data_IF_836821730010
#
_entry.id   IF_836821730010
#
_cell.length_a   1.000
_cell.length_b   1.000
_cell.length_c   1.000
_cell.angle_alpha   90.00
_cell.angle_beta   90.00
_cell.angle_gamma   90.00
#
_symmetry.space_group_name_H-M   'P 1'
#
loop_
_entity.id
_entity.type
_entity.pdbx_description
1 polymer ?
#
# COMPACT_ATOMS: atom_id res chain seq x y z
N UNK A 1 -47.30 2.66 17.37
CA UNK A 1 -46.42 2.76 15.44
C UNK A 1 -44.67 2.67 15.86
N UNK A 2 -43.99 3.45 16.81
CA UNK A 2 -42.40 2.91 17.04
C UNK A 2 -42.39 1.94 17.51
N UNK A 3 -43.20 1.27 18.15
CA UNK A 3 -42.52 0.43 19.11
C UNK A 3 -42.62 -0.79 18.49
N UNK A 4 -43.83 -1.14 17.36
CA UNK A 4 -43.60 -2.16 16.09
C UNK A 4 -42.79 -2.08 15.12
N UNK A 5 -42.27 -0.88 14.90
CA UNK A 5 -41.67 -0.30 14.03
C UNK A 5 -40.00 -0.57 14.31
N UNK A 6 -39.70 -0.82 15.46
CA UNK A 6 -38.61 -0.74 16.32
C UNK A 6 -38.34 -2.56 16.41
N UNK A 7 -39.47 -3.20 16.84
CA UNK A 7 -39.56 -4.95 17.03
C UNK A 7 -39.34 -5.30 15.73
N UNK A 8 -39.94 -4.74 14.31
CA UNK A 8 -39.70 -5.49 13.48
C UNK A 8 -38.10 -4.86 12.69
N UNK A 9 -37.66 -4.10 13.32
CA UNK A 9 -36.01 -3.74 12.87
C UNK A 9 -35.34 -4.67 13.48
N UNK A 10 -35.62 -4.71 14.81
CA UNK A 10 -34.61 -5.86 15.57
C UNK A 10 -35.30 -7.45 14.76
N UNK A 11 -36.19 -7.77 14.52
CA UNK A 11 -36.19 -9.07 13.71
C UNK A 11 -35.36 -9.49 12.01
N UNK A 12 -35.52 -8.29 11.80
CA UNK A 12 -34.74 -8.19 10.39
C UNK A 12 -33.20 -8.13 10.51
N UNK A 13 -32.80 -7.58 11.28
CA UNK A 13 -31.48 -7.03 11.90
C UNK A 13 -30.42 -8.55 12.26
N UNK A 14 -31.70 -9.66 12.59
CA UNK A 14 -31.57 -11.11 13.34
C UNK A 14 -31.13 -11.81 12.35
N UNK A 15 -31.48 -11.47 10.98
CA UNK A 15 -31.56 -12.46 10.11
C UNK A 15 -29.70 -12.54 9.58
N UNK A 16 -29.24 -13.46 8.79
CA UNK A 16 -27.92 -13.11 8.63
C UNK A 16 -27.53 -12.80 6.89
N UNK A 17 -26.65 -11.89 6.43
CA UNK A 17 -26.86 -11.31 5.44
C UNK A 17 -25.21 -11.34 5.28
N UNK A 18 -25.02 -10.67 4.12
CA UNK A 18 -23.57 -10.80 2.99
C UNK A 18 -23.21 -9.96 3.12
N UNK A 19 -22.05 -9.00 3.05
CA UNK A 19 -21.86 -7.69 2.88
C UNK A 19 -20.10 -7.57 2.49
N UNK A 20 -19.76 -6.68 2.13
CA UNK A 20 -18.18 -6.52 1.73
C UNK A 20 -17.87 -5.30 2.78
N UNK A 21 -16.46 -6.05 3.25
CA UNK A 21 -15.70 -4.61 4.41
C UNK A 21 -14.23 -4.73 3.92
N UNK A 22 -13.90 -3.14 3.80
CA UNK A 22 -13.25 -3.07 3.29
C UNK A 22 -11.43 -3.44 4.43
N UNK A 23 -10.41 -3.65 4.06
CA UNK A 23 -9.38 -4.00 4.74
C UNK A 23 -8.08 -3.41 4.06
N UNK A 24 -7.05 -2.35 4.92
CA UNK A 24 -5.94 -1.80 4.47
C UNK A 24 -4.92 -3.22 4.31
N UNK A 25 -3.94 -2.84 3.40
CA UNK A 25 -3.32 -4.00 2.58
C UNK A 25 -1.60 -3.36 2.77
N UNK A 26 -0.85 -3.41 3.52
CA UNK A 26 0.64 -3.30 3.32
C UNK A 26 1.42 -3.61 3.56
N UNK A 27 2.20 -3.69 2.70
CA UNK A 27 3.50 -4.86 2.95
C UNK A 27 4.76 -3.90 3.89
N UNK A 28 5.70 -4.58 4.34
CA UNK A 28 7.13 -3.99 5.18
C UNK A 28 7.97 -5.03 4.87
N UNK A 29 9.13 -4.30 5.61
CA UNK A 29 10.42 -4.52 5.84
C UNK A 29 10.42 -4.90 3.97
N UNK A 30 10.58 -3.75 2.88
CA UNK A 30 10.96 -3.44 1.61
C UNK A 30 12.10 -2.88 1.84
N UNK A 31 13.32 -3.71 1.45
CA UNK A 31 14.94 -2.97 1.73
C UNK A 31 14.85 -1.80 0.29
N UNK A 32 15.56 -1.10 0.93
CA UNK A 32 16.08 0.31 -0.36
C UNK A 32 16.12 -0.07 -1.26
N UNK A 33 16.93 -1.01 -1.49
CA UNK A 33 17.24 -1.69 -3.08
C UNK A 33 16.37 -2.85 -3.91
N UNK A 34 15.14 -2.50 -3.27
CA UNK A 34 14.17 -2.90 -4.30
C UNK A 34 13.27 -2.19 -4.45
N UNK A 35 13.06 -2.72 -5.85
CA UNK A 35 12.14 -1.72 -6.51
C UNK A 35 10.66 -2.54 -6.70
N UNK A 36 9.58 -2.46 -6.48
CA UNK A 36 8.21 -3.15 -6.68
C UNK A 36 7.91 -2.63 -7.99
N UNK A 37 7.82 -3.45 -8.71
CA UNK A 37 7.05 -3.50 -10.43
C UNK A 37 5.50 -3.82 -10.41
N UNK A 38 4.93 -4.37 -9.55
CA UNK A 38 4.17 -4.76 -9.53
C UNK A 38 3.32 -3.88 -9.07
N UNK A 39 2.01 -3.53 -9.74
CA UNK A 39 1.24 -2.53 -8.00
C UNK A 39 0.23 -3.61 -7.28
N UNK A 40 0.72 -3.42 -5.98
CA UNK A 40 -0.05 -4.22 -5.34
C UNK A 40 -1.41 -3.10 -4.27
N UNK A 41 -2.07 -4.07 -4.23
CA UNK A 41 -3.61 -3.53 -3.90
C UNK A 41 -3.48 -2.58 -2.49
N UNK A 42 -3.80 -1.58 -2.41
CA UNK A 42 -3.90 -0.69 -0.73
C UNK A 42 -5.11 -1.42 0.14
N UNK A 43 -5.66 -2.32 -0.80
CA UNK A 43 -6.79 -2.47 0.06
C UNK A 43 -7.46 -4.01 -0.41
N UNK A 44 -7.89 -4.81 0.34
CA UNK A 44 -8.70 -5.92 0.57
C UNK A 44 -9.87 -5.92 0.58
N UNK A 45 -10.43 -6.21 -0.45
CA UNK A 45 -12.16 -6.09 -0.45
C UNK A 45 -12.45 -7.65 0.27
N UNK A 46 -13.05 -7.70 1.58
CA UNK A 46 -13.41 -9.12 2.07
C UNK A 46 -15.25 -9.18 1.99
N UNK A 47 -15.95 -10.22 1.44
CA UNK A 47 -17.05 -10.67 1.41
C UNK A 47 -17.42 -11.48 3.12
N UNK A 48 -18.27 -11.07 4.10
CA UNK A 48 -18.52 -11.35 4.76
C UNK A 48 -20.07 -11.85 5.30
N UNK A 49 -20.02 -12.89 5.60
CA UNK A 49 -21.80 -13.43 6.22
C UNK A 49 -21.88 -13.59 7.33
N UNK A 50 -22.69 -12.66 8.47
CA UNK A 50 -22.88 -12.86 9.63
C UNK A 50 -24.36 -11.96 9.99
N UNK A 51 -24.53 -11.88 11.50
CA UNK A 51 -26.23 -11.29 11.55
C UNK A 51 -26.08 -9.70 11.15
N UNK A 52 -27.29 -9.01 10.88
CA UNK A 52 -27.38 -7.60 10.52
C UNK A 52 -26.66 -6.71 11.47
N UNK A 53 -26.73 -6.85 13.16
CA UNK A 53 -26.58 -6.31 13.75
C UNK A 53 -24.84 -6.25 14.16
N UNK A 54 -24.08 -7.08 13.11
CA UNK A 54 -22.85 -7.41 13.73
C UNK A 54 -22.17 -7.17 12.66
N UNK A 55 -22.81 -7.02 11.30
CA UNK A 55 -22.19 -6.09 9.73
C UNK A 55 -22.85 -4.79 10.12
N UNK A 56 -23.52 -3.96 10.77
CA UNK A 56 -23.96 -2.59 10.82
C UNK A 56 -23.08 -2.39 11.39
N UNK A 57 -22.36 -3.08 12.76
CA UNK A 57 -20.99 -2.31 13.64
C UNK A 57 -19.87 -2.25 12.44
N UNK A 58 -19.66 -3.40 11.14
CA UNK A 58 -18.73 -3.66 10.58
C UNK A 58 -18.16 -2.23 9.63
N UNK A 59 -19.73 -1.82 9.57
CA UNK A 59 -19.90 -0.80 8.44
C UNK A 59 -19.67 0.38 8.64
N UNK A 60 -19.90 0.89 10.10
CA UNK A 60 -20.40 2.05 10.52
C UNK A 60 -19.41 2.16 11.54
N UNK A 61 -19.29 1.38 12.53
CA UNK A 61 -17.69 1.38 13.31
C UNK A 61 -16.82 1.00 13.86
N UNK A 62 -16.62 0.06 13.26
CA UNK A 62 -15.18 -0.75 13.14
C UNK A 62 -13.81 -0.02 12.19
N UNK A 63 -13.25 0.13 12.88
CA UNK A 63 -11.78 0.62 12.11
C UNK A 63 -10.96 -0.75 11.86
N UNK A 64 -10.58 -1.22 10.65
CA UNK A 64 -9.81 -2.65 10.77
C UNK A 64 -8.36 -2.26 10.32
N UNK A 65 -7.65 -3.13 10.98
CA UNK A 65 -5.99 -2.89 11.03
C UNK A 65 -5.53 -3.41 9.87
N UNK A 66 -4.51 -2.94 9.10
CA UNK A 66 -3.81 -3.29 7.95
C UNK A 66 -3.50 -4.76 7.93
N UNK A 67 -3.97 -5.28 7.43
CA UNK A 67 -2.95 -6.60 7.32
C UNK A 67 -1.68 -6.87 6.49
N UNK A 68 -0.80 -7.13 7.25
CA UNK A 68 0.81 -6.79 6.75
C UNK A 68 1.16 -7.92 6.30
N UNK A 69 2.16 -7.69 5.25
CA UNK A 69 2.44 -9.06 5.05
C UNK A 69 4.09 -8.50 5.15
N UNK A 70 5.33 -9.43 4.99
CA UNK A 70 6.71 -9.66 5.28
C UNK A 70 7.31 -9.33 4.01
N UNK A 71 8.17 -8.36 3.51
CA UNK A 71 8.37 -8.88 2.35
C UNK A 71 9.77 -10.23 2.25
N UNK A 72 10.31 -9.71 3.24
CA UNK A 72 11.70 -11.16 3.99
C UNK A 72 10.75 -12.35 3.84
N UNK A 73 9.52 -12.76 3.89
CA UNK A 73 9.02 -14.26 3.72
C UNK A 73 8.96 -14.48 2.65
N UNK A 74 9.10 -13.44 1.30
CA UNK A 74 8.76 -14.00 -0.49
C UNK A 74 10.52 -13.81 -0.66
N UNK A 75 11.04 -13.32 -0.57
CA UNK A 75 12.41 -12.30 -1.22
C UNK A 75 13.11 -13.35 -1.87
N UNK A 76 12.94 -14.57 -1.49
CA UNK A 76 13.88 -15.81 -1.24
C UNK A 76 13.33 -16.75 -2.62
N UNK A 77 12.15 -16.48 -2.59
CA UNK A 77 11.17 -16.90 -3.67
C UNK A 77 10.99 -16.49 -5.59
N UNK A 78 11.97 -16.18 -5.74
CA UNK A 78 12.72 -15.24 -7.05
C UNK A 78 11.82 -13.86 -7.13
N UNK A 79 12.33 -13.16 -8.41
CA UNK A 79 11.88 -12.20 -8.75
C UNK A 79 10.49 -11.85 -9.01
N UNK A 80 9.46 -12.87 -9.00
CA UNK A 80 8.35 -13.00 -9.36
C UNK A 80 7.67 -13.79 -8.34
N UNK A 81 6.91 -13.21 -7.28
CA UNK A 81 5.97 -14.65 -6.32
C UNK A 81 4.77 -14.02 -6.34
N UNK A 82 3.81 -15.64 -6.70
CA UNK A 82 2.05 -15.47 -6.70
C UNK A 82 2.03 -15.91 -5.42
N UNK A 83 0.49 -15.58 -5.02
CA UNK A 83 0.42 -16.16 -3.25
C UNK A 83 -1.36 -15.52 -3.21
N UNK A 84 -2.00 -16.55 -3.44
CA UNK A 84 -3.53 -16.71 -3.28
C UNK A 84 -4.11 -15.63 -1.57
N UNK A 85 -4.73 -15.23 -1.75
CA UNK A 85 -5.11 -14.02 -0.60
C UNK A 85 -6.26 -15.10 0.73
N UNK A 86 -6.59 -16.46 0.17
CA UNK A 86 -6.68 -17.69 1.01
C UNK A 86 -5.62 -17.94 1.93
N UNK A 87 -4.12 -17.38 1.79
CA UNK A 87 -2.92 -17.21 2.75
C UNK A 87 -2.86 -16.47 4.12
N UNK A 88 -3.87 -15.10 4.09
CA UNK A 88 -4.01 -14.27 4.46
C UNK A 88 -5.32 -14.25 5.08
N UNK A 89 -6.25 -15.57 5.24
CA UNK A 89 -7.60 -15.66 5.95
C UNK A 89 -7.38 -16.15 7.36
N UNK A 90 -6.24 -16.53 8.10
CA UNK A 90 -6.29 -15.99 9.35
C UNK A 90 -5.85 -14.90 9.55
N UNK A 91 -5.48 -14.03 9.19
CA UNK A 91 -4.99 -12.54 9.80
C UNK A 91 -6.33 -11.83 9.49
N UNK A 92 -7.17 -12.36 8.61
CA UNK A 92 -7.88 -11.52 8.23
C UNK A 92 -9.55 -11.84 9.13
N UNK A 93 -9.61 -13.66 9.14
CA UNK A 93 -10.93 -13.45 10.25
C UNK A 93 -10.50 -13.12 11.95
N UNK A 94 -9.06 -12.98 12.00
CA UNK A 94 -9.10 -12.73 13.68
C UNK A 94 -9.39 -11.43 13.97
N UNK A 95 -9.78 -10.57 13.24
CA UNK A 95 -10.11 -8.97 12.81
C UNK A 95 -12.04 -9.20 13.14
N UNK A 96 -12.50 -9.79 12.70
CA UNK A 96 -14.11 -10.54 13.31
C UNK A 96 -14.17 -11.28 14.03
N UNK A 97 -15.57 -11.15 14.48
CA UNK A 97 -16.38 -12.13 15.60
C UNK A 97 -16.46 -13.19 14.80
N UNK A 98 -16.18 -14.31 15.66
CA UNK A 98 -16.30 -15.71 15.90
C UNK A 98 -17.15 -16.41 15.45
N UNK A 99 -18.28 -15.06 15.08
CA UNK A 99 -19.86 -15.94 14.21
C UNK A 99 -19.89 -15.50 12.85
N UNK A 100 -18.59 -14.71 12.32
CA UNK A 100 -18.72 -13.92 11.27
C UNK A 100 -18.14 -15.13 10.06
N UNK A 101 -18.47 -15.51 9.21
CA UNK A 101 -17.93 -16.16 8.29
C UNK A 101 -17.35 -15.42 6.80
N UNK A 102 -15.93 -15.56 6.84
CA UNK A 102 -15.35 -15.26 5.54
C UNK A 102 -15.52 -16.09 4.63
N UNK A 103 -16.46 -15.14 3.33
CA UNK A 103 -16.76 -15.85 1.74
C UNK A 103 -15.71 -15.68 0.83
N UNK A 104 -15.08 -14.34 0.71
CA UNK A 104 -13.94 -14.52 -0.30
C UNK A 104 -13.30 -13.30 0.25
N UNK A 105 -11.98 -12.87 -0.68
CA UNK A 105 -10.90 -12.04 -0.54
C UNK A 105 -11.00 -11.69 -1.88
N UNK A 106 -10.86 -10.38 -2.33
CA UNK A 106 -10.49 -9.80 -3.55
C UNK A 106 -8.84 -8.91 -3.00
N UNK A 107 -7.94 -9.19 -4.31
CA UNK A 107 -8.33 -9.87 -5.50
C UNK A 107 -7.56 -11.23 -5.03
N UNK A 108 -8.32 -12.17 -5.58
CA UNK A 108 -7.73 -13.83 -5.38
C UNK A 108 -6.73 -14.01 -5.34
N UNK A 109 -5.82 -13.25 -6.06
CA UNK A 109 -4.50 -13.55 -6.31
C UNK A 109 -3.76 -12.04 -6.38
N UNK A 110 -2.65 -12.29 -5.12
CA UNK A 110 -1.99 -10.95 -4.97
C UNK A 110 -0.16 -11.89 -5.82
N UNK A 111 -0.09 -10.47 -6.80
CA UNK A 111 1.13 -10.88 -7.55
C UNK A 111 2.45 -9.79 -7.08
N UNK A 112 3.76 -10.39 -6.82
CA UNK A 112 5.20 -9.09 -6.21
C UNK A 112 5.73 -10.08 -7.55
N UNK A 113 6.02 -8.78 -8.08
CA UNK A 113 6.99 -8.52 -8.92
C UNK A 113 7.87 -7.30 -8.56
N UNK A 114 9.21 -7.60 -8.37
CA UNK A 114 10.44 -6.84 -7.44
C UNK A 114 11.38 -7.16 -8.74
N UNK A 115 12.17 -5.66 -8.61
CA UNK A 115 13.77 -6.16 -8.64
C UNK A 115 14.57 -5.74 -8.15
N UNK A 116 16.49 -5.93 -8.06
CA UNK A 116 17.06 -5.44 -7.29
C UNK A 116 17.46 -3.87 -7.98
N UNK A 117 17.67 -3.42 -7.29
CA UNK A 117 18.02 -2.07 -7.66
C UNK A 117 19.58 -2.31 -7.64
N UNK A 118 20.22 -1.52 -7.98
CA UNK A 118 21.56 -1.06 -7.91
C UNK A 118 21.43 0.48 -7.25
N UNK A 119 22.80 0.84 -6.18
CA UNK A 119 22.43 2.01 -6.02
C UNK A 119 23.68 2.67 -6.60
N UNK A 120 23.73 4.09 -7.53
CA UNK A 120 24.74 5.44 -7.86
C UNK A 120 24.60 6.24 -7.22
N UNK A 121 25.20 6.71 -6.56
CA UNK A 121 25.58 8.10 -6.15
C UNK A 121 25.93 9.22 -7.70
N UNK A 122 25.28 10.29 -7.49
CA UNK A 122 24.74 10.97 -8.65
C UNK A 122 24.78 12.34 -7.62
N UNK A 123 25.43 13.44 -8.51
CA UNK A 123 25.82 14.85 -7.86
C UNK A 123 24.09 15.46 -8.36
N UNK A 124 24.03 16.40 -7.63
CA UNK A 124 23.17 17.30 -7.69
C UNK A 124 23.32 18.16 -8.79
N UNK A 125 22.37 18.87 -9.35
CA UNK A 125 22.33 20.34 -10.69
C UNK A 125 21.22 20.67 -10.26
N UNK A 126 21.53 21.91 -10.42
CA UNK A 126 20.14 23.16 -10.84
C UNK A 126 19.55 22.62 -11.81
N UNK A 127 18.15 22.61 -11.89
CA UNK A 127 17.49 22.47 -13.02
C UNK A 127 16.46 23.80 -13.10
N UNK A 128 17.12 24.62 -14.38
CA UNK A 128 16.67 26.02 -14.55
C UNK A 128 17.40 27.27 -14.20
N UNK A 129 17.44 28.72 -14.85
CA UNK A 129 18.80 29.44 -14.72
C UNK A 129 18.39 30.59 -13.48
N UNK A 130 19.34 30.48 -12.97
CA UNK A 130 19.68 31.89 -11.96
C UNK A 130 20.53 32.99 -12.15
N UNK A 131 19.42 33.73 -12.29
CA UNK A 131 19.79 35.31 -12.81
C UNK A 131 20.36 36.00 -11.83
N UNK A 132 21.65 36.86 -11.51
CA UNK A 132 21.86 37.66 -10.80
C UNK A 132 20.83 38.93 -10.71
N UNK A 133 21.05 40.13 -9.95
CA UNK A 133 20.63 41.15 -9.99
C UNK A 133 21.50 42.07 -10.54
N UNK A 134 20.70 43.25 -11.57
CA UNK A 134 21.81 44.23 -12.67
C UNK A 134 22.96 44.38 -11.01
N UNK A 135 24.43 44.62 -11.28
CA UNK A 135 25.50 44.93 -10.71
C UNK A 135 26.15 43.62 -9.46
N UNK A 136 25.23 42.58 -9.74
CA UNK A 136 25.58 41.20 -8.79
C UNK A 136 26.25 40.14 -10.02
N UNK A 137 27.00 39.67 -9.51
CA UNK A 137 27.16 38.52 -10.44
C UNK A 137 27.21 36.65 -9.77
N UNK A 138 27.15 35.80 -10.01
CA UNK A 138 26.59 34.66 -9.03
C UNK A 138 28.73 34.00 -9.07
N UNK A 139 28.93 33.92 -7.91
CA UNK A 139 30.32 33.21 -8.50
C UNK A 139 30.51 32.05 -8.02
N UNK A 140 29.70 31.31 -7.39
CA UNK A 140 28.94 29.80 -6.93
C UNK A 140 28.07 29.35 -6.78
N UNK A 141 27.97 28.25 -6.74
CA UNK A 141 26.41 27.34 -7.00
C UNK A 141 27.11 26.15 -5.95
N UNK A 142 26.30 25.97 -4.39
CA UNK A 142 26.86 25.39 -3.35
C UNK A 142 25.16 24.35 -3.46
N UNK A 143 25.51 23.07 -3.97
CA UNK A 143 24.78 22.19 -3.47
C UNK A 143 24.21 21.47 -1.86
N UNK A 144 23.68 21.57 -1.20
CA UNK A 144 23.46 20.84 0.21
C UNK A 144 22.12 19.93 -0.12
N UNK A 145 22.72 18.51 0.17
CA UNK A 145 23.07 17.84 -0.60
C UNK A 145 23.79 17.99 -1.97
N UNK A 146 25.41 17.67 -1.78
CA UNK A 146 25.86 17.83 -3.18
C UNK A 146 25.89 16.68 -3.89
N UNK A 147 25.39 15.83 -3.45
CA UNK A 147 24.80 14.41 -4.43
C UNK A 147 23.74 13.39 -3.67
N UNK A 148 22.83 12.71 -4.22
CA UNK A 148 22.46 11.36 -3.18
C UNK A 148 22.54 10.28 -4.59
N UNK A 149 21.95 9.14 -3.37
CA UNK A 149 22.01 8.25 -4.36
C UNK A 149 20.65 7.64 -4.81
N UNK A 150 20.86 6.93 -5.82
CA UNK A 150 19.92 6.82 -6.55
C UNK A 150 19.40 5.28 -6.81
N UNK A 151 18.43 4.66 -6.70
CA UNK A 151 18.15 3.34 -6.68
C UNK A 151 17.26 3.18 -8.05
N UNK A 152 18.27 2.20 -9.03
CA UNK A 152 17.50 1.87 -10.43
C UNK A 152 17.64 0.71 -10.47
N UNK A 153 17.30 -0.14 -11.67
CA UNK A 153 17.55 -0.93 -12.36
C UNK A 153 18.77 -0.49 -13.47
N UNK A 154 19.86 -1.43 -13.71
CA UNK A 154 20.84 -1.56 -14.04
C UNK A 154 20.97 -0.19 -15.30
N UNK A 155 19.65 -1.05 -16.37
CA UNK A 155 19.64 -0.44 -17.65
C UNK A 155 19.37 1.27 -17.71
N UNK A 156 18.44 1.24 -16.29
CA UNK A 156 18.23 2.70 -16.20
C UNK A 156 19.40 3.47 -15.02
N UNK A 157 19.51 2.93 -14.27
CA UNK A 157 20.85 3.77 -13.57
C UNK A 157 22.26 4.00 -14.26
N UNK A 158 22.39 3.44 -16.06
CA UNK A 158 23.75 3.90 -16.50
C UNK A 158 23.22 4.98 -17.34
N UNK A 159 22.08 5.19 -17.15
CA UNK A 159 21.51 6.61 -18.01
C UNK A 159 21.00 7.92 -17.01
N UNK A 160 21.25 7.51 -15.80
CA UNK A 160 21.43 8.55 -14.89
C UNK A 160 22.48 9.22 -14.53
N UNK A 161 22.87 10.38 -14.74
CA UNK A 161 24.07 11.42 -14.70
C UNK A 161 24.23 12.10 -13.42
N UNK A 162 22.61 12.58 -13.16
CA UNK A 162 22.87 13.83 -12.22
C UNK A 162 21.16 13.74 -11.74
N UNK A 163 20.98 14.34 -10.81
CA UNK A 163 19.42 14.53 -9.78
C UNK A 163 19.16 16.31 -10.46
N UNK A 164 18.26 16.33 -10.77
CA UNK A 164 18.40 18.15 -10.71
C UNK A 164 17.07 18.21 -9.62
N UNK A 165 17.06 19.79 -9.29
CA UNK A 165 16.36 20.02 -8.39
C UNK A 165 15.20 20.55 -9.44
N UNK A 166 13.75 20.99 -8.44
CA UNK A 166 12.45 21.56 -9.14
C UNK A 166 12.85 22.78 -10.08
N UNK A 167 12.04 23.01 -10.99
CA UNK A 167 12.45 24.43 -11.42
C UNK A 167 12.26 25.44 -10.46
N UNK A 168 13.27 26.36 -10.64
CA UNK A 168 12.69 27.57 -9.37
C UNK A 168 12.47 28.67 -10.63
#
# INVERSE_FOLDING_TARGET
>A
VFLSSSFWLLLVLNDEYETEVTIPFRMKNVPENVVLTSELPQELKVGVKDRGTVLVNYLLGQTFYPVTIDFEDYADRGNQVRFLSRSLDKRISSQFNQSTKLLSVKPDTLELIYTRAKAKKVPVRLRGEVKAERQFYISDIVYSPDSVMVYAPNEILDTITAAYTENL
#
